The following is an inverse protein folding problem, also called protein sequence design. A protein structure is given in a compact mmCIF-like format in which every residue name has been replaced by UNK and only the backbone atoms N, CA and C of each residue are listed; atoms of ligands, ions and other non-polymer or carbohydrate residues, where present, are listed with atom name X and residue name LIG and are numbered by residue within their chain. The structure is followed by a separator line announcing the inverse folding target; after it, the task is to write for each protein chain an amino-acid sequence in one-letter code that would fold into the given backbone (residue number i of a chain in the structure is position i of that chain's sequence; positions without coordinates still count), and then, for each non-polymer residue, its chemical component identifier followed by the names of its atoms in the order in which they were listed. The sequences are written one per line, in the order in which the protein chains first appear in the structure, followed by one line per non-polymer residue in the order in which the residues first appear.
data_IF_405970319982
#
_entry.id   IF_405970319982
#
_cell.length_a   1.000
_cell.length_b   1.000
_cell.length_c   1.000
_cell.angle_alpha   90.00
_cell.angle_beta   90.00
_cell.angle_gamma   90.00
#
_symmetry.space_group_name_H-M   'P 1'
#
loop_
_entity.id
_entity.type
_entity.pdbx_description
1 polymer ?
#
# COMPACT_ATOMS: atom_id res chain seq x y z
N UNK A 1 -29.60 21.51 -3.93
CA UNK A 1 -28.27 21.53 -3.33
C UNK A 1 -27.23 21.73 -4.33
N UNK A 2 -26.35 23.26 -3.70
CA UNK A 2 -25.06 23.40 -5.04
C UNK A 2 -24.10 22.55 -5.85
N UNK A 3 -24.26 22.10 -6.64
CA UNK A 3 -23.53 20.95 -7.43
C UNK A 3 -22.59 21.69 -8.81
N UNK A 4 -22.57 23.08 -8.99
CA UNK A 4 -22.15 24.05 -9.64
C UNK A 4 -21.70 24.81 -9.37
N UNK A 5 -20.69 25.84 -10.03
CA UNK A 5 -19.68 26.73 -9.63
C UNK A 5 -20.53 28.08 -9.03
N UNK A 6 -20.52 28.78 -8.39
CA UNK A 6 -21.40 30.08 -8.08
C UNK A 6 -22.21 29.59 -7.17
N UNK A 7 -22.91 28.22 -6.73
CA UNK A 7 -23.82 27.82 -5.68
C UNK A 7 -23.11 26.76 -4.83
N UNK A 8 -21.98 26.74 -4.70
CA UNK A 8 -21.14 25.50 -3.95
C UNK A 8 -21.28 25.83 -1.87
N UNK A 9 -20.68 26.96 -2.10
CA UNK A 9 -20.70 27.05 -0.97
C UNK A 9 -20.63 28.96 0.01
N UNK A 10 -20.54 29.26 0.81
CA UNK A 10 -20.66 30.44 1.44
C UNK A 10 -19.15 30.94 2.02
N UNK A 11 -18.76 31.43 1.35
CA UNK A 11 -17.24 31.46 1.77
C UNK A 11 -16.91 33.12 2.11
N UNK A 12 -16.14 33.52 3.14
CA UNK A 12 -15.77 34.96 3.47
C UNK A 12 -14.28 35.07 3.76
N UNK A 13 -14.51 36.30 3.64
CA UNK A 13 -12.60 37.19 3.40
C UNK A 13 -11.31 35.47 3.89
N UNK A 14 -11.84 34.95 2.58
CA UNK A 14 -9.98 34.42 2.39
C UNK A 14 -9.79 34.57 0.77
N UNK A 15 -8.53 34.64 1.28
CA UNK A 15 -7.29 35.66 -0.21
C UNK A 15 -6.20 34.20 -0.25
N UNK A 16 -6.22 34.28 -1.79
CA UNK A 16 -5.46 33.35 -2.12
C UNK A 16 -4.72 33.87 -3.47
N UNK A 17 -3.15 33.98 -3.05
CA UNK A 17 -2.55 33.91 -4.12
C UNK A 17 -2.01 32.96 -5.13
N UNK A 18 -1.23 33.35 -6.46
CA UNK A 18 -1.02 32.23 -7.37
C UNK A 18 0.08 32.84 -8.43
N UNK A 19 1.26 32.13 -8.61
CA UNK A 19 2.23 32.58 -9.72
C UNK A 19 1.78 32.27 -11.33
N UNK A 20 1.88 32.62 -12.05
CA UNK A 20 1.51 31.96 -13.45
C UNK A 20 2.48 31.19 -13.66
N UNK A 21 2.02 29.96 -14.35
CA UNK A 21 2.79 28.75 -14.71
C UNK A 21 3.94 28.98 -15.30
N UNK A 22 4.20 29.86 -15.96
CA UNK A 22 5.46 30.14 -17.09
C UNK A 22 6.48 30.56 -15.96
N UNK A 23 5.96 31.29 -14.29
CA UNK A 23 6.83 32.21 -14.04
C UNK A 23 7.64 30.63 -12.99
N UNK A 24 6.84 29.42 -12.90
CA UNK A 24 7.26 28.47 -11.99
C UNK A 24 8.01 27.39 -12.45
N UNK A 25 8.63 26.89 -11.70
CA UNK A 25 9.73 25.85 -12.11
C UNK A 25 8.61 24.49 -11.95
N UNK A 26 8.81 23.61 -12.69
CA UNK A 26 7.98 22.32 -13.20
C UNK A 26 8.42 21.31 -12.22
N UNK A 27 9.42 21.26 -11.54
CA UNK A 27 10.19 20.23 -10.35
C UNK A 27 10.22 21.08 -9.27
N UNK A 28 9.83 22.03 -8.23
CA UNK A 28 10.60 22.63 -7.08
C UNK A 28 11.09 21.75 -6.27
N UNK A 29 11.88 21.89 -5.66
CA UNK A 29 12.27 21.07 -4.07
C UNK A 29 12.51 19.44 -4.41
N UNK A 30 12.80 19.02 -5.56
CA UNK A 30 13.36 17.16 -5.43
C UNK A 30 13.08 16.67 -4.01
N UNK A 31 14.95 16.98 -3.44
CA UNK A 31 15.23 16.49 -2.09
C UNK A 31 13.79 16.11 -1.12
N UNK A 32 12.85 17.77 -1.00
CA UNK A 32 12.43 17.30 -0.48
C UNK A 32 10.65 16.61 -0.34
N UNK A 33 10.76 16.36 -1.83
CA UNK A 33 9.22 15.39 -2.17
C UNK A 33 10.12 14.18 -1.60
N UNK A 34 11.15 13.67 -1.75
CA UNK A 34 11.59 12.69 -1.99
C UNK A 34 11.36 12.09 -0.56
N UNK A 35 12.13 12.99 0.47
CA UNK A 35 11.67 12.55 1.75
C UNK A 35 10.31 13.00 2.32
N UNK A 36 9.43 13.85 1.48
CA UNK A 36 7.81 13.47 1.76
C UNK A 36 7.40 12.63 1.33
N UNK A 37 7.64 11.91 0.27
CA UNK A 37 7.58 10.09 0.10
C UNK A 37 8.02 9.28 1.00
N UNK A 38 8.61 9.07 1.71
CA UNK A 38 9.38 8.59 2.34
C UNK A 38 8.73 8.47 3.83
N UNK A 39 7.95 9.94 4.09
CA UNK A 39 6.77 9.85 5.29
C UNK A 39 5.88 9.49 5.35
N UNK A 40 5.20 9.50 3.87
CA UNK A 40 3.55 8.74 3.52
C UNK A 40 4.32 7.30 3.16
N UNK A 41 5.20 7.00 2.99
CA UNK A 41 5.17 5.02 2.92
C UNK A 41 5.56 4.68 4.00
N UNK A 42 6.45 5.40 4.91
CA UNK A 42 6.38 4.99 6.38
C UNK A 42 5.28 4.97 7.35
N UNK A 43 4.08 5.93 7.68
CA UNK A 43 3.30 5.94 7.84
C UNK A 43 2.03 5.09 7.57
N UNK A 44 2.08 4.85 6.39
CA UNK A 44 1.17 3.83 5.91
C UNK A 44 2.21 2.07 6.20
N UNK A 45 3.35 1.84 5.81
CA UNK A 45 3.67 0.79 6.04
C UNK A 45 3.24 -0.22 7.49
N UNK A 46 3.61 -0.21 8.34
CA UNK A 46 3.17 -0.67 9.81
C UNK A 46 1.72 -1.03 9.49
N UNK A 47 0.74 -0.53 8.95
CA UNK A 47 -0.59 -0.45 8.52
C UNK A 47 -1.24 -1.59 7.98
N UNK A 48 -0.14 -2.11 6.67
CA UNK A 48 -0.42 -2.59 5.26
C UNK A 48 0.22 -3.84 4.79
N UNK A 49 1.38 -3.77 5.71
CA UNK A 49 2.74 -4.68 5.43
C UNK A 49 2.14 -6.00 6.24
N UNK A 50 2.05 -5.79 7.81
CA UNK A 50 1.35 -7.29 8.35
C UNK A 50 0.31 -7.95 7.64
N UNK A 51 -0.78 -7.36 7.16
CA UNK A 51 -1.32 -8.66 6.73
C UNK A 51 -1.18 -9.27 5.38
N UNK A 52 0.05 -8.31 4.80
CA UNK A 52 0.32 -9.16 3.42
C UNK A 52 1.22 -10.13 3.64
N UNK A 53 2.30 -9.80 4.97
CA UNK A 53 3.18 -11.09 5.62
C UNK A 53 2.75 -11.97 5.90
N UNK A 54 1.60 -12.08 7.02
CA UNK A 54 0.42 -13.04 6.99
C UNK A 54 0.32 -14.04 6.07
N UNK A 55 -0.59 -13.14 5.10
CA UNK A 55 -1.02 -13.70 4.17
C UNK A 55 -0.09 -15.01 3.44
N UNK A 56 1.35 -14.59 2.57
CA UNK A 56 2.46 -14.61 2.48
C UNK A 56 2.86 -15.61 3.44
N UNK A 57 2.94 -15.79 4.60
CA UNK A 57 3.05 -16.82 5.31
C UNK A 57 2.58 -18.14 5.34
N UNK A 58 1.66 -17.84 5.21
CA UNK A 58 -0.32 -19.14 5.32
C UNK A 58 0.15 -19.65 4.14
N UNK A 59 0.13 -18.84 2.90
CA UNK A 59 0.48 -19.49 1.41
C UNK A 59 1.70 -20.40 1.58
N UNK A 60 3.20 -20.19 1.66
CA UNK A 60 4.13 -20.96 2.27
C UNK A 60 3.67 -22.22 3.34
N UNK A 61 3.51 -22.55 4.19
CA UNK A 61 2.82 -23.10 4.94
C UNK A 61 2.17 -24.24 4.25
N UNK A 62 0.63 -24.11 3.54
CA UNK A 62 -0.32 -24.55 3.37
C UNK A 62 0.28 -25.27 2.17
N UNK A 63 1.42 -24.83 1.16
CA UNK A 63 2.24 -25.33 0.01
C UNK A 63 3.06 -26.50 0.01
N UNK A 64 3.75 -26.38 1.40
CA UNK A 64 4.69 -26.98 2.14
C UNK A 64 3.93 -28.40 2.78
N UNK A 65 3.01 -28.21 3.71
CA UNK A 65 2.04 -29.42 4.31
C UNK A 65 1.44 -30.09 3.05
N UNK A 66 0.55 -29.20 2.15
CA UNK A 66 0.12 -30.13 1.26
C UNK A 66 0.86 -31.16 0.20
N UNK A 67 2.06 -30.19 -0.23
CA UNK A 67 3.43 -31.75 -0.69
C UNK A 67 4.15 -32.35 0.22
N UNK A 68 3.70 -32.03 1.44
CA UNK A 68 4.31 -33.49 2.90
C UNK A 68 2.99 -34.32 2.56
N UNK A 69 1.79 -33.75 2.93
CA UNK A 69 0.72 -34.92 2.96
C UNK A 69 0.60 -35.90 1.77
N UNK A 70 0.95 -35.09 0.53
CA UNK A 70 1.00 -36.09 -0.67
C UNK A 70 2.19 -37.36 -0.93
N UNK A 71 2.94 -36.95 0.34
CA UNK A 71 4.40 -38.24 -0.13
C UNK A 71 3.40 -39.13 0.79
N UNK A 72 3.91 -40.17 0.12
CA UNK A 72 4.07 -41.62 1.03
C UNK A 72 5.02 -42.01 2.12
N UNK A 73 4.33 -42.35 2.97
CA UNK A 73 4.52 -42.28 4.18
C UNK A 73 5.64 -43.78 4.33
N UNK A 74 6.60 -44.21 4.20
CA UNK A 74 7.66 -44.88 4.13
C UNK A 74 7.14 -45.86 5.16
N UNK A 75 6.69 -45.35 6.29
CA UNK A 75 6.52 -46.64 7.49
C UNK A 75 5.45 -47.48 7.59
N UNK A 76 4.46 -47.19 6.79
CA UNK A 76 3.09 -47.91 6.46
C UNK A 76 3.45 -48.81 5.31
N UNK A 77 4.55 -49.26 4.60
CA UNK A 77 4.92 -50.48 3.75
C UNK A 77 5.85 -51.41 4.50
N UNK A 78 6.43 -51.31 6.18
CA UNK A 78 6.93 -51.84 6.51
C UNK A 78 6.94 -53.03 6.84
N UNK A 79 5.59 -53.71 6.83
CA UNK A 79 4.80 -54.99 7.42
C UNK A 79 4.14 -55.38 6.73
N UNK A 80 4.72 -55.13 5.26
CA UNK A 80 3.46 -55.25 4.15
C UNK A 80 4.21 -56.69 3.87
N UNK A 81 3.94 -57.76 4.02
CA UNK A 81 4.51 -59.28 3.62
C UNK A 81 3.67 -59.79 3.02
#
# INVERSE_FOLDING_TARGET
MGKQFGNLMKTRHVVSYYLSPFEQKVFPNIPHRILNTWRRFSSSFFRVTPQFVFAYMLYVWANDYNKKLKKKNPADYENDV
#
